data_IF_695348249939
#
_entry.id   IF_695348249939
#
_cell.length_a   1.000
_cell.length_b   1.000
_cell.length_c   1.000
_cell.angle_alpha   90.00
_cell.angle_beta   90.00
_cell.angle_gamma   90.00
#
_symmetry.space_group_name_H-M   'P 1'
#
loop_
_entity.id
_entity.type
_entity.pdbx_description
1 polymer ?
#
# COMPACT_ATOMS: atom_id res chain seq x y z
N UNK A 1 13.20 -5.01 -8.25
CA UNK A 1 12.93 -5.48 -6.46
C UNK A 1 12.27 -4.43 -5.78
N UNK A 2 11.02 -3.98 -5.14
CA UNK A 2 10.70 -2.90 -4.58
C UNK A 2 9.97 -3.00 -3.08
N UNK A 3 10.29 -2.13 -2.38
CA UNK A 3 9.83 -1.57 -1.13
C UNK A 3 8.55 -1.28 -1.20
N UNK A 4 7.40 -1.61 -0.52
CA UNK A 4 5.82 -1.20 -0.34
C UNK A 4 6.16 -0.25 1.06
N UNK A 5 5.46 1.12 0.97
CA UNK A 5 5.37 1.83 2.16
C UNK A 5 4.16 2.35 1.96
N UNK A 6 3.37 2.76 2.98
CA UNK A 6 1.93 3.57 2.85
C UNK A 6 1.67 4.11 4.29
N UNK A 7 1.39 5.51 3.87
CA UNK A 7 0.64 6.52 4.57
C UNK A 7 -1.19 6.84 4.98
N UNK A 8 -1.10 6.21 6.03
CA UNK A 8 -2.89 5.43 6.30
C UNK A 8 -3.43 7.13 6.75
N UNK A 9 -4.57 7.41 5.86
CA UNK A 9 -5.13 9.03 6.18
C UNK A 9 -7.15 8.28 6.29
N UNK A 10 -7.65 9.05 7.11
CA UNK A 10 -8.96 8.86 6.78
C UNK A 10 -9.67 8.91 5.65
N UNK A 11 -9.27 9.73 4.61
CA UNK A 11 -10.10 10.20 3.68
C UNK A 11 -8.70 9.34 2.12
N UNK A 12 -8.25 9.50 2.03
CA UNK A 12 -6.57 8.76 1.04
C UNK A 12 -5.77 8.22 1.57
N UNK A 13 -5.43 6.83 1.48
CA UNK A 13 -4.22 6.23 1.81
C UNK A 13 -3.03 6.48 0.65
N UNK A 14 -1.95 7.16 1.31
CA UNK A 14 -0.37 6.97 0.61
C UNK A 14 -0.13 5.68 0.05
N UNK A 15 -0.11 5.25 -1.19
CA UNK A 15 0.58 3.97 -1.41
C UNK A 15 1.72 4.18 -2.23
N UNK A 16 2.72 3.42 -1.92
CA UNK A 16 4.31 4.33 -2.36
C UNK A 16 4.78 2.96 -2.71
N UNK A 17 5.59 2.56 -3.95
CA UNK A 17 6.59 1.55 -4.05
C UNK A 17 7.76 2.46 -4.68
N UNK A 18 9.24 1.90 -3.74
CA UNK A 18 10.64 2.69 -3.82
C UNK A 18 11.47 1.45 -4.28
N UNK A 19 11.96 2.32 -5.21
CA UNK A 19 13.26 0.72 -5.89
C UNK A 19 14.51 0.27 -5.18
N UNK A 20 14.20 1.21 -3.95
CA UNK A 20 15.69 0.40 -2.77
C UNK A 20 14.58 -0.17 -1.57
N UNK A 21 15.74 -0.81 -1.05
CA UNK A 21 15.41 -1.96 0.46
C UNK A 21 16.27 -1.50 1.55
N UNK A 22 15.70 -1.14 2.54
CA UNK A 22 16.12 -0.76 3.81
C UNK A 22 15.18 -1.67 4.95
N UNK A 23 16.28 -1.39 6.07
CA UNK A 23 15.67 -2.14 7.79
C UNK A 23 14.34 -2.21 7.50
N UNK A 24 13.17 -2.40 8.34
CA UNK A 24 11.99 -2.15 8.41
C UNK A 24 11.91 -1.08 9.53
N UNK A 25 11.30 -0.02 9.54
CA UNK A 25 10.66 0.70 10.22
C UNK A 25 11.68 2.03 10.32
N UNK A 26 11.23 2.38 11.09
CA UNK A 26 12.49 4.07 11.47
C UNK A 26 13.59 3.50 11.71
N UNK A 27 14.54 4.89 12.21
CA UNK A 27 16.22 4.73 12.43
C UNK A 27 16.25 5.17 13.80
N UNK A 28 16.93 5.33 14.79
CA UNK A 28 17.12 6.15 16.03
C UNK A 28 16.17 7.30 16.56
N UNK A 29 15.99 7.62 15.68
CA UNK A 29 15.78 9.21 15.84
C UNK A 29 14.33 9.13 15.26
N UNK A 30 13.64 7.79 15.05
CA UNK A 30 12.02 7.99 14.47
C UNK A 30 11.81 8.21 13.07
N UNK A 31 13.35 8.52 12.10
CA UNK A 31 12.60 8.48 11.05
C UNK A 31 12.68 7.75 9.92
N UNK A 32 11.36 7.51 9.36
CA UNK A 32 11.38 6.32 8.13
C UNK A 32 12.66 6.07 7.80
N UNK A 33 13.12 4.88 7.44
CA UNK A 33 14.11 4.11 6.87
C UNK A 33 13.99 4.80 4.98
N UNK A 34 12.93 4.99 4.29
CA UNK A 34 12.74 5.41 3.15
C UNK A 34 13.22 6.64 3.07
N UNK A 35 14.20 6.88 1.54
CA UNK A 35 14.49 7.93 1.01
C UNK A 35 13.73 8.23 -0.46
N UNK A 36 12.59 9.32 0.14
CA UNK A 36 11.91 9.53 -1.14
C UNK A 36 12.48 10.07 -3.00
N UNK A 37 13.32 10.19 -2.84
CA UNK A 37 13.87 10.36 -4.03
C UNK A 37 13.95 8.83 -4.84
N UNK A 38 13.72 7.80 -4.19
CA UNK A 38 13.81 6.87 -4.52
C UNK A 38 12.29 6.06 -5.00
N UNK A 39 11.57 6.73 -4.34
CA UNK A 39 9.85 6.34 -5.31
C UNK A 39 9.53 6.41 -6.83
N UNK A 40 9.64 5.39 -6.95
CA UNK A 40 8.74 5.00 -8.49
C UNK A 40 7.54 5.27 -9.03
N UNK A 41 6.60 4.88 -7.72
CA UNK A 41 5.05 5.50 -7.69
C UNK A 41 4.97 5.88 -6.56
N UNK A 42 4.00 6.54 -6.61
CA UNK A 42 2.80 7.67 -5.55
C UNK A 42 1.95 7.24 -6.07
N UNK A 43 0.71 7.28 -5.06
CA UNK A 43 -0.50 6.94 -5.20
C UNK A 43 -1.11 7.06 -4.44
N UNK A 44 -2.73 8.12 -4.30
CA UNK A 44 -3.35 8.31 -3.42
C UNK A 44 -4.79 7.60 -3.83
N UNK A 45 -5.30 6.61 -2.74
CA UNK A 45 -6.19 5.31 -3.28
C UNK A 45 -7.16 5.56 -1.74
N UNK A 46 -8.39 5.69 -2.18
CA UNK A 46 -9.52 6.07 -1.32
C UNK A 46 -9.81 4.14 -0.53
N UNK A 47 -9.68 4.25 0.51
CA UNK A 47 -10.43 3.25 1.40
C UNK A 47 -11.67 2.70 1.12
N UNK A 48 -11.83 1.74 1.33
CA UNK A 48 -12.76 0.97 1.04
C UNK A 48 -13.65 0.28 2.37
N UNK A 49 -14.62 0.56 3.04
CA UNK A 49 -15.41 0.03 4.11
C UNK A 49 -15.46 -1.58 3.54
N UNK A 50 -14.51 -2.63 4.51
CA UNK A 50 -15.90 -3.84 4.46
C UNK A 50 -16.74 -4.17 5.23
N UNK A 51 -17.64 -5.33 5.13
CA UNK A 51 -18.90 -5.38 6.11
C UNK A 51 -18.13 -6.36 7.41
N UNK A 52 -17.35 -6.62 6.89
CA UNK A 52 -16.86 -7.98 8.20
C UNK A 52 -15.38 -7.89 8.15
N UNK A 53 -15.02 -7.61 8.91
CA UNK A 53 -13.58 -7.58 9.73
C UNK A 53 -12.33 -8.63 9.07
N UNK A 54 -11.24 -8.10 8.44
CA UNK A 54 -10.13 -8.74 8.50
C UNK A 54 -9.00 -8.91 9.35
N UNK A 55 -9.03 -10.16 10.14
CA UNK A 55 -8.24 -10.16 11.65
C UNK A 55 -6.17 -9.55 10.86
N UNK A 56 -6.20 -10.85 10.16
CA UNK A 56 -5.14 -10.93 9.77
C UNK A 56 -4.42 -9.62 8.35
N UNK A 57 -3.36 -8.84 8.49
CA UNK A 57 -3.14 -7.89 7.25
C UNK A 57 -2.89 -8.77 6.09
N UNK A 58 -3.74 -8.80 5.40
CA UNK A 58 -3.72 -9.16 3.76
C UNK A 58 -3.17 -9.04 2.86
N UNK A 59 -2.70 -9.21 1.79
CA UNK A 59 -1.97 -8.70 0.50
C UNK A 59 -2.46 -9.71 -0.35
N UNK A 60 -3.12 -9.44 -1.29
CA UNK A 60 -3.84 -10.23 -2.58
C UNK A 60 -3.74 -9.55 -3.92
N UNK A 61 -3.86 -10.25 -4.77
CA UNK A 61 -4.10 -9.40 -5.95
C UNK A 61 -5.32 -10.02 -6.14
N UNK A 62 -6.54 -9.45 -7.29
CA UNK A 62 -7.67 -9.25 -7.35
C UNK A 62 -7.89 -8.92 -9.35
N UNK A 63 -8.18 -10.14 -9.60
CA UNK A 63 -8.26 -10.43 -11.55
C UNK A 63 -10.13 -10.63 -11.66
N UNK A 64 -10.12 -10.65 -11.11
CA UNK A 64 -11.81 -11.03 -11.00
C UNK A 64 -12.61 -10.32 -12.00
N UNK A 65 -12.39 -8.93 -12.62
CA UNK A 65 -12.39 -8.36 -13.59
C UNK A 65 -11.18 -8.38 -14.70
N UNK A 66 -12.05 -7.76 -15.46
CA UNK A 66 -10.91 -7.80 -16.57
C UNK A 66 -9.34 -6.41 -16.54
N UNK A 67 -10.11 -5.78 -15.21
CA UNK A 67 -8.53 -4.89 -14.62
C UNK A 67 -7.88 -6.12 -13.19
N UNK A 68 -7.01 -5.65 -12.71
CA UNK A 68 -5.71 -6.39 -12.20
C UNK A 68 -5.80 -5.39 -11.17
N UNK A 69 -5.99 -5.59 -9.90
CA UNK A 69 -5.79 -4.92 -8.45
C UNK A 69 -4.85 -5.50 -7.64
N UNK A 70 -3.90 -4.80 -6.89
CA UNK A 70 -3.35 -5.41 -5.93
C UNK A 70 -4.03 -4.55 -4.66
N UNK A 71 -4.35 -5.30 -3.92
CA UNK A 71 -5.40 -5.18 -2.33
C UNK A 71 -5.02 -5.69 -1.24
N UNK A 72 -4.88 -4.86 -0.24
CA UNK A 72 -4.79 -4.59 1.12
C UNK A 72 -5.92 -4.45 2.05
N UNK A 73 -5.75 -5.65 2.80
CA UNK A 73 -7.22 -5.44 3.68
C UNK A 73 -6.63 -5.84 4.90
N UNK A 74 -7.64 -4.90 6.06
CA UNK A 74 -7.36 -5.24 7.36
C UNK A 74 -8.47 -4.91 8.53
N UNK A 75 -8.91 -4.88 9.57
CA UNK A 75 -9.82 -5.03 10.25
C UNK A 75 -11.21 -4.04 9.22
N UNK A 76 -12.04 -3.73 9.15
CA UNK A 76 -13.14 -3.14 8.24
C UNK A 76 -12.36 -2.08 6.91
N UNK A 77 -10.95 -2.04 6.40
CA UNK A 77 -10.55 -1.21 5.19
C UNK A 77 -9.93 -2.50 4.45
N UNK A 78 -10.21 -1.83 3.37
CA UNK A 78 -9.91 -2.72 2.06
C UNK A 78 -9.09 -1.14 1.17
N UNK A 79 -7.97 -1.27 0.60
CA UNK A 79 -7.52 -0.62 -0.53
C UNK A 79 -7.60 -1.46 -1.43
N UNK A 80 -7.65 -1.05 -2.39
CA UNK A 80 -7.70 -1.17 -4.27
C UNK A 80 -6.61 -0.64 -4.93
N UNK A 81 -5.03 -1.18 -4.98
CA UNK A 81 -4.25 -0.05 -5.91
C UNK A 81 -4.87 -0.68 -7.21
N UNK A 82 -5.01 -0.13 -8.24
CA UNK A 82 -5.13 -0.71 -9.91
C UNK A 82 -3.79 -1.01 -10.59
N UNK A 83 -3.56 -1.80 -11.25
CA UNK A 83 -2.60 -2.14 -11.73
C UNK A 83 -2.69 -2.59 -13.35
N UNK A 84 -1.89 -1.26 -14.10
CA UNK A 84 -2.02 -1.22 -15.43
C UNK A 84 -1.01 -1.41 -15.91
N UNK A 85 -0.52 -2.10 -17.19
CA UNK A 85 0.39 -2.09 -18.17
C UNK A 85 -0.16 -0.27 -18.74
N UNK A 86 1.45 0.29 -18.66
CA UNK A 86 1.24 1.43 -19.54
C UNK A 86 1.50 1.51 -20.59
#
# INVERSE_FOLDING_TARGET
KYTLWTIPNDTLWQVIFNSKQYPWGVDETMKPMREPEFDVLDLSVKPQKLDTAVEQFTIGFDNSTDNVYLTFAWDQVKLMVPIKEQ
#
